data_IF_752786832213
#
_entry.id   IF_752786832213
#
_cell.length_a   1.000
_cell.length_b   1.000
_cell.length_c   1.000
_cell.angle_alpha   90.00
_cell.angle_beta   90.00
_cell.angle_gamma   90.00
#
_symmetry.space_group_name_H-M   'P 1'
#
loop_
_entity.id
_entity.type
_entity.pdbx_description
1 polymer ?
#
# COMPACT_ATOMS: atom_id res chain seq x y z
N UNK A 1 21.10 -8.34 -14.30
CA UNK A 1 20.89 -8.73 -13.42
C UNK A 1 20.10 -8.27 -12.11
N UNK A 2 20.09 -6.82 -11.99
CA UNK A 2 19.02 -6.15 -10.97
C UNK A 2 17.24 -6.33 -10.95
N UNK A 3 16.93 -6.86 -12.21
CA UNK A 3 15.55 -6.87 -12.50
C UNK A 3 15.40 -8.11 -12.16
N UNK A 4 16.38 -9.59 -12.14
CA UNK A 4 15.94 -10.39 -11.68
C UNK A 4 15.83 -10.89 -10.00
N UNK A 5 17.02 -9.95 -9.50
CA UNK A 5 16.80 -10.38 -7.85
C UNK A 5 15.70 -9.49 -7.01
N UNK A 6 14.74 -8.25 -8.64
CA UNK A 6 13.83 -7.57 -7.90
C UNK A 6 12.67 -8.14 -8.18
N UNK A 7 12.49 -8.99 -9.03
CA UNK A 7 11.06 -10.34 -9.38
C UNK A 7 11.20 -11.34 -8.24
N UNK A 8 12.05 -11.87 -7.56
CA UNK A 8 12.49 -13.31 -6.79
C UNK A 8 12.09 -12.65 -5.51
N UNK A 9 12.23 -10.98 -5.13
CA UNK A 9 12.01 -10.34 -3.66
C UNK A 9 10.42 -10.13 -3.79
N UNK A 10 10.13 -9.50 -5.00
CA UNK A 10 8.56 -9.31 -4.90
C UNK A 10 7.90 -10.62 -4.90
N UNK A 11 8.29 -11.80 -5.99
CA UNK A 11 7.63 -13.30 -5.53
C UNK A 11 7.83 -13.78 -4.20
N UNK A 12 8.83 -13.42 -3.47
CA UNK A 12 9.27 -13.95 -1.91
C UNK A 12 8.26 -13.12 -0.69
N UNK A 13 7.89 -12.05 -1.34
CA UNK A 13 7.27 -11.12 -0.61
C UNK A 13 5.69 -11.28 -0.42
N UNK A 14 5.63 -11.51 -1.73
CA UNK A 14 3.90 -11.89 -1.83
C UNK A 14 3.58 -13.47 -1.47
N UNK A 15 4.36 -14.38 -1.40
CA UNK A 15 4.14 -15.79 -0.57
C UNK A 15 4.30 -15.41 1.00
N UNK A 16 5.40 -14.67 1.27
CA UNK A 16 5.12 -14.34 2.61
C UNK A 16 4.28 -13.81 2.77
N UNK A 17 3.88 -12.57 2.36
CA UNK A 17 2.18 -12.12 2.43
C UNK A 17 1.48 -13.57 2.61
N UNK A 18 0.91 -14.36 1.69
CA UNK A 18 0.01 -15.27 1.69
C UNK A 18 0.36 -16.03 2.65
N UNK A 19 1.48 -16.57 3.19
CA UNK A 19 1.41 -17.22 4.44
C UNK A 19 0.96 -16.57 5.51
N UNK A 20 1.31 -15.18 5.79
CA UNK A 20 0.79 -14.37 6.89
C UNK A 20 -0.66 -14.67 7.17
N UNK A 21 -1.05 -14.51 5.76
CA UNK A 21 -2.64 -14.41 5.38
C UNK A 21 -3.94 -15.53 5.82
N UNK A 22 -2.94 -17.05 5.44
CA UNK A 22 -2.91 -17.80 5.69
C UNK A 22 -3.37 -18.23 7.46
N UNK A 23 -2.18 -17.67 8.03
CA UNK A 23 -1.70 -18.01 9.70
C UNK A 23 -2.40 -16.97 10.26
N UNK A 24 -3.69 -15.95 9.70
CA UNK A 24 -4.50 -14.73 10.18
C UNK A 24 -3.64 -13.69 10.69
N UNK A 25 -2.37 -13.91 10.70
CA UNK A 25 -1.14 -13.24 12.02
C UNK A 25 -0.89 -11.58 10.66
N UNK A 26 -1.50 -10.57 11.08
CA UNK A 26 -1.28 -9.51 10.44
C UNK A 26 -0.44 -8.54 11.21
N UNK A 27 0.91 -7.49 10.12
CA UNK A 27 1.75 -6.92 10.55
C UNK A 27 1.07 -5.84 11.18
N UNK A 28 0.24 -5.93 12.24
CA UNK A 28 0.00 -4.97 13.02
C UNK A 28 1.41 -4.89 14.39
N UNK A 29 1.94 -3.28 13.84
CA UNK A 29 3.00 -2.83 15.12
C UNK A 29 2.07 -2.82 16.14
N UNK A 30 2.29 -3.33 17.52
CA UNK A 30 1.78 -2.99 18.60
C UNK A 30 1.93 -1.62 19.10
N UNK A 31 0.79 -0.96 19.18
CA UNK A 31 0.40 1.09 19.90
C UNK A 31 -0.07 1.59 18.61
N UNK A 32 -0.12 1.14 17.34
CA UNK A 32 -0.29 1.90 16.49
C UNK A 32 -1.87 1.98 15.55
N UNK A 33 -2.64 2.96 15.52
CA UNK A 33 -4.23 2.18 14.87
C UNK A 33 -3.98 2.04 13.46
N UNK A 34 -4.60 1.09 13.07
CA UNK A 34 -4.85 0.65 11.36
C UNK A 34 -5.66 0.76 10.70
N UNK A 35 -5.29 1.26 9.54
CA UNK A 35 -6.92 1.86 8.44
C UNK A 35 -6.67 0.77 7.15
N UNK A 36 -7.69 0.36 7.61
CA UNK A 36 -7.68 -0.64 5.45
C UNK A 36 -7.87 0.51 5.15
N UNK A 37 -7.78 -0.06 3.79
CA UNK A 37 -7.52 0.47 2.08
C UNK A 37 -8.65 -0.89 1.27
N UNK A 38 -8.71 -1.74 1.50
CA UNK A 38 -9.43 -2.67 0.66
C UNK A 38 -10.56 -3.70 0.70
N UNK A 39 -11.73 -2.47 1.09
CA UNK A 39 -12.76 -2.71 1.29
C UNK A 39 -13.58 -2.29 -0.15
N UNK A 40 -14.03 -4.46 -0.94
CA UNK A 40 -14.38 -4.44 -2.01
C UNK A 40 -13.34 -5.19 -2.90
N UNK A 41 -12.02 -5.01 -2.92
CA UNK A 41 -11.34 -5.86 -3.36
C UNK A 41 -11.08 -7.05 -3.07
N UNK A 42 -11.88 -7.69 -2.43
CA UNK A 42 -11.76 -9.08 -2.34
C UNK A 42 -13.02 -9.68 -2.60
N UNK A 43 -14.46 -9.19 -3.66
CA UNK A 43 -15.12 -9.81 -4.40
C UNK A 43 -14.74 -9.45 -5.44
N UNK A 44 -13.66 -8.46 -6.07
CA UNK A 44 -13.06 -8.59 -7.13
C UNK A 44 -12.51 -9.64 -7.43
N UNK A 45 -11.50 -10.18 -6.40
CA UNK A 45 -10.47 -10.68 -6.47
C UNK A 45 -11.68 -12.00 -6.51
N UNK A 46 -12.37 -12.46 -5.68
CA UNK A 46 -13.25 -13.47 -5.91
C UNK A 46 -13.33 -14.03 -7.18
N UNK A 47 -14.15 -12.97 -7.93
CA UNK A 47 -15.07 -13.01 -9.25
C UNK A 47 -13.76 -13.72 -10.39
N UNK A 48 -12.52 -13.07 -9.80
CA UNK A 48 -11.25 -13.19 -10.79
C UNK A 48 -10.73 -14.47 -10.98
N UNK A 49 -10.70 -14.88 -9.75
CA UNK A 49 -10.16 -16.68 -9.42
C UNK A 49 -11.43 -17.38 -9.54
N UNK A 50 -12.63 -17.18 -9.62
CA UNK A 50 -13.60 -17.68 -10.54
C UNK A 50 -13.59 -17.83 -11.92
N UNK A 51 -13.31 -16.95 -12.40
CA UNK A 51 -13.24 -16.69 -13.94
C UNK A 51 -11.92 -18.04 -14.12
N UNK A 52 -10.60 -17.56 -13.54
CA UNK A 52 -9.78 -18.65 -13.80
C UNK A 52 -10.21 -20.05 -13.53
N UNK A 53 -11.11 -20.08 -12.32
CA UNK A 53 -11.42 -21.98 -12.25
C UNK A 53 -12.17 -22.19 -14.10
N UNK A 54 -13.21 -21.55 -14.37
CA UNK A 54 -14.00 -22.13 -15.33
C UNK A 54 -13.00 -21.89 -16.06
N UNK A 55 -12.69 -21.24 -16.55
CA UNK A 55 -10.81 -21.10 -17.83
C UNK A 55 -10.67 -22.20 -17.85
N UNK A 56 -9.68 -22.86 -16.57
CA UNK A 56 -9.02 -24.37 -16.20
C UNK A 56 -10.18 -25.13 -16.57
N UNK A 57 -11.20 -25.37 -16.34
CA UNK A 57 -12.59 -26.55 -16.71
C UNK A 57 -12.96 -26.54 -18.13
N UNK A 58 -12.77 -25.25 -18.89
CA UNK A 58 -12.77 -25.34 -20.26
C UNK A 58 -11.62 -25.80 -20.98
N UNK A 59 -10.16 -25.73 -20.35
CA UNK A 59 -8.95 -25.85 -20.79
C UNK A 59 -8.93 -26.90 -21.13
N UNK A 60 -9.22 -27.84 -19.87
CA UNK A 60 -9.10 -29.68 -19.47
C UNK A 60 -10.24 -30.36 -20.22
N UNK A 61 -11.46 -29.70 -20.83
CA UNK A 61 -11.89 -29.78 -22.31
C UNK A 61 -11.40 -29.89 -23.06
N UNK A 62 -10.86 -28.71 -23.50
CA UNK A 62 -10.54 -28.41 -24.81
C UNK A 62 -9.09 -29.60 -25.16
N UNK A 63 -8.54 -29.62 -24.32
CA UNK A 63 -6.80 -30.06 -24.34
C UNK A 63 -6.91 -31.59 -23.61
N UNK A 64 -7.95 -32.39 -24.01
CA UNK A 64 -8.18 -33.82 -23.26
C UNK A 64 -7.48 -34.57 -24.09
N UNK A 65 -7.24 -34.16 -25.76
CA UNK A 65 -6.30 -35.52 -26.07
C UNK A 65 -4.99 -34.67 -26.05
N UNK A 66 -4.37 -33.86 -25.66
CA UNK A 66 -3.33 -33.49 -25.28
C UNK A 66 -2.24 -33.02 -23.82
N UNK A 67 -2.36 -34.47 -23.47
CA UNK A 67 -1.94 -34.58 -21.87
C UNK A 67 -1.37 -33.77 -21.59
N UNK A 68 0.18 -33.66 -22.26
CA UNK A 68 1.13 -33.00 -22.14
C UNK A 68 0.86 -31.08 -21.67
N UNK A 69 -0.01 -30.65 -22.69
CA UNK A 69 -0.13 -29.10 -22.80
C UNK A 69 -1.55 -29.03 -22.05
N UNK A 70 -1.99 -29.81 -21.48
CA UNK A 70 -3.45 -30.06 -20.73
C UNK A 70 -2.48 -29.59 -18.98
N UNK A 71 -1.53 -30.50 -18.82
CA UNK A 71 -0.83 -30.12 -17.30
C UNK A 71 0.19 -28.71 -17.57
N UNK A 72 0.92 -28.13 -18.63
CA UNK A 72 1.36 -27.19 -18.40
C UNK A 72 0.26 -26.12 -18.64
N UNK A 73 -0.89 -26.02 -19.22
CA UNK A 73 -1.61 -25.07 -18.71
C UNK A 73 -2.22 -24.65 -17.25
N UNK A 74 -2.77 -25.99 -16.59
CA UNK A 74 -2.88 -26.15 -15.44
C UNK A 74 -2.45 -25.66 -14.49
N UNK A 75 -0.43 -26.16 -14.46
CA UNK A 75 0.42 -25.43 -13.66
C UNK A 75 0.30 -23.97 -13.67
N UNK A 76 0.20 -23.29 -15.32
CA UNK A 76 0.10 -22.16 -14.91
C UNK A 76 -1.13 -21.02 -14.33
N UNK A 77 -2.50 -22.00 -14.78
CA UNK A 77 -3.22 -21.31 -13.63
C UNK A 77 -2.97 -21.35 -12.47
N UNK A 78 -2.91 -22.47 -12.35
CA UNK A 78 -2.95 -22.80 -10.43
C UNK A 78 -1.76 -21.88 -9.78
N UNK A 79 -0.68 -21.42 -10.69
CA UNK A 79 0.19 -20.55 -10.64
C UNK A 79 -0.25 -18.82 -10.64
N UNK A 80 -1.54 -18.67 -11.67
CA UNK A 80 -2.23 -17.25 -11.66
C UNK A 80 -2.98 -17.69 -10.12
N UNK A 81 -3.90 -18.42 -9.72
CA UNK A 81 -4.73 -18.18 -8.80
C UNK A 81 -3.69 -17.91 -8.02
N UNK A 82 -2.39 -18.51 -7.01
CA UNK A 82 -1.38 -18.28 -6.08
C UNK A 82 -1.15 -17.17 -6.74
N UNK A 83 -1.16 -16.98 -7.42
CA UNK A 83 -0.04 -15.11 -7.47
C UNK A 83 -1.26 -14.27 -7.13
N UNK A 84 -2.86 -14.13 -7.97
CA UNK A 84 -3.74 -13.39 -7.59
C UNK A 84 -4.10 -13.82 -5.60
N UNK A 85 -4.12 -14.33 -5.23
CA UNK A 85 -4.03 -14.50 -3.95
C UNK A 85 -3.22 -13.74 -3.16
N UNK A 86 -2.10 -14.06 -3.09
CA UNK A 86 -1.10 -13.30 -2.86
C UNK A 86 -0.92 -11.96 -2.59
N UNK A 87 -0.96 -11.63 -4.26
CA UNK A 87 -1.50 -10.07 -4.34
C UNK A 87 -2.82 -9.54 -3.33
N UNK A 88 -4.24 -10.02 -3.25
CA UNK A 88 -4.64 -10.01 -2.35
C UNK A 88 -4.01 -9.98 -0.96
N UNK A 89 -3.47 -11.10 -0.64
CA UNK A 89 -3.22 -11.27 1.03
C UNK A 89 -2.04 -10.05 0.94
N UNK A 90 -1.06 -9.68 0.34
CA UNK A 90 -0.41 -8.59 0.58
C UNK A 90 -1.33 -7.34 1.13
N UNK A 91 -2.16 -7.01 0.53
CA UNK A 91 -2.81 -5.51 0.27
C UNK A 91 -4.03 -5.94 2.02
N UNK A 92 -4.14 -6.67 2.44
CA UNK A 92 -4.64 -7.68 3.65
C UNK A 92 -4.09 -7.12 4.61
N UNK A 93 -2.71 -8.06 4.48
CA UNK A 93 -2.03 -8.11 5.83
C UNK A 93 -1.27 -6.62 6.17
N UNK A 94 -1.29 -5.93 5.35
CA UNK A 94 -0.31 -4.65 5.07
C UNK A 94 -1.29 -3.26 5.32
N UNK A 95 -2.13 -2.86 6.56
CA UNK A 95 -2.37 -1.87 6.52
C UNK A 95 -2.21 -0.20 6.64
N UNK A 96 -2.72 0.66 6.23
CA UNK A 96 -1.88 1.87 6.90
C UNK A 96 -1.73 1.84 8.21
N UNK A 97 -0.98 2.25 8.77
CA UNK A 97 -0.61 2.38 10.20
C UNK A 97 -0.04 4.17 10.68
N UNK A 98 -0.91 4.39 11.59
CA UNK A 98 -0.83 5.62 12.39
C UNK A 98 -0.05 5.13 14.04
N UNK A 99 1.19 5.36 13.40
CA UNK A 99 2.06 5.62 15.09
C UNK A 99 1.85 7.09 15.62
N UNK A 100 2.34 7.49 16.25
CA UNK A 100 2.06 8.33 17.37
C UNK A 100 2.77 9.95 16.56
N UNK A 101 4.05 9.28 16.37
CA UNK A 101 4.86 10.35 15.16
C UNK A 101 5.15 10.11 14.36
N UNK A 102 4.56 9.38 13.34
CA UNK A 102 4.29 9.21 11.99
C UNK A 102 3.73 8.69 11.53
N UNK A 103 2.93 8.85 10.13
CA UNK A 103 2.03 8.08 9.02
C UNK A 103 2.75 6.95 8.57
N UNK A 104 2.72 5.73 8.65
CA UNK A 104 3.05 4.79 7.63
C UNK A 104 2.09 4.60 6.45
N UNK A 105 2.36 4.87 5.40
CA UNK A 105 1.69 4.48 4.24
C UNK A 105 2.33 3.49 3.27
N UNK A 106 1.25 2.40 3.30
CA UNK A 106 1.96 1.06 2.34
C UNK A 106 0.87 0.94 1.46
N UNK A 107 1.40 0.34 0.39
CA UNK A 107 0.64 -0.73 -0.61
C UNK A 107 1.13 -2.22 -0.87
N UNK A 108 0.32 -2.65 -0.15
CA UNK A 108 0.68 -4.16 -0.58
C UNK A 108 2.36 -4.61 -0.10
N UNK A 109 3.05 -5.12 -0.81
CA UNK A 109 4.53 -5.37 -0.96
C UNK A 109 5.39 -4.35 -1.70
N UNK A 110 4.85 -3.92 -2.30
CA UNK A 110 5.24 -2.48 -3.61
C UNK A 110 5.84 -1.12 -2.65
N UNK A 111 5.06 -0.79 -1.79
CA UNK A 111 5.02 0.58 -1.39
C UNK A 111 5.04 1.05 0.11
N UNK A 112 6.32 1.16 0.69
CA UNK A 112 5.99 1.83 2.46
C UNK A 112 7.37 2.85 2.65
N UNK A 113 5.96 4.01 2.48
CA UNK A 113 6.52 4.86 3.03
C UNK A 113 6.14 5.73 4.16
N UNK A 114 6.89 5.50 5.12
CA UNK A 114 7.02 6.45 6.27
C UNK A 114 7.16 7.88 6.31
N UNK A 115 6.23 8.68 6.72
CA UNK A 115 5.94 10.19 6.99
C UNK A 115 5.97 10.67 8.30
N UNK A 116 6.93 11.68 8.71
CA UNK A 116 6.87 12.19 10.11
C UNK A 116 5.58 12.68 10.02
N UNK A 117 4.98 13.22 11.01
CA UNK A 117 4.25 13.94 11.38
C UNK A 117 4.54 15.55 11.36
N UNK A 118 5.64 15.81 11.55
CA UNK A 118 6.39 17.18 11.53
C UNK A 118 6.63 17.47 10.22
N UNK A 119 6.13 16.75 9.20
CA UNK A 119 6.22 17.26 7.92
C UNK A 119 5.73 17.41 6.76
N UNK A 120 3.90 17.35 7.89
CA UNK A 120 2.75 17.38 7.31
C UNK A 120 2.40 18.55 6.88
N UNK A 121 2.32 19.17 6.54
CA UNK A 121 1.99 20.74 6.14
C UNK A 121 0.46 20.50 6.12
N UNK A 122 -0.74 19.88 5.46
CA UNK A 122 -1.77 19.85 5.71
C UNK A 122 -2.99 18.16 5.28
N UNK A 123 -3.71 18.06 5.72
CA UNK A 123 -4.54 17.04 5.54
C UNK A 123 -5.90 17.14 5.04
N UNK A 124 -6.11 17.00 3.91
CA UNK A 124 -7.32 16.97 3.39
C UNK A 124 -7.92 15.45 3.15
N UNK A 125 -9.88 15.16 3.00
CA UNK A 125 -10.66 14.48 2.12
C UNK A 125 -10.62 15.00 0.91
N UNK A 126 -10.10 14.12 0.01
CA UNK A 126 -10.47 15.03 -1.50
C UNK A 126 -10.55 13.66 -2.26
N UNK A 127 -11.80 13.14 -2.68
CA UNK A 127 -12.22 11.95 -3.51
C UNK A 127 -11.49 12.49 -5.24
N UNK A 128 -10.74 11.32 -5.44
CA UNK A 128 -9.75 12.03 -6.56
C UNK A 128 -9.86 10.52 -7.28
N UNK A 129 -10.50 10.52 -8.91
CA UNK A 129 -10.30 9.77 -10.08
C UNK A 129 -8.94 10.50 -10.71
N UNK A 130 -7.92 10.50 -10.17
CA UNK A 130 -6.81 11.16 -11.19
C UNK A 130 -6.39 10.11 -12.02
N UNK A 131 -5.59 9.60 -13.34
CA UNK A 131 -5.28 8.91 -13.84
C UNK A 131 -3.80 9.33 -15.00
N UNK A 132 -3.40 10.45 -14.30
CA UNK A 132 -2.04 11.52 -14.71
C UNK A 132 -1.30 11.66 -13.65
N UNK A 133 0.13 11.07 -13.78
CA UNK A 133 0.89 11.32 -12.15
C UNK A 133 1.45 12.93 -12.75
N UNK A 134 1.25 13.46 -11.71
CA UNK A 134 2.12 14.68 -11.77
C UNK A 134 3.19 14.47 -11.16
N UNK A 135 4.33 15.46 -11.63
CA UNK A 135 5.59 15.90 -10.98
C UNK A 135 5.63 16.32 -9.72
N UNK A 136 6.36 15.47 -8.76
CA UNK A 136 7.03 15.68 -7.32
C UNK A 136 5.08 14.86 -6.52
N UNK A 137 4.09 14.55 -7.17
CA UNK A 137 3.21 13.62 -6.53
C UNK A 137 3.03 12.09 -6.52
N UNK A 138 2.91 10.91 -5.11
CA UNK A 138 3.01 10.39 -5.46
C UNK A 138 1.46 9.94 -4.97
N UNK A 139 0.84 9.23 -5.76
CA UNK A 139 -0.62 8.48 -6.07
C UNK A 139 -0.25 7.06 -5.78
N UNK A 140 -1.30 6.63 -4.93
CA UNK A 140 -1.47 5.35 -4.62
C UNK A 140 -3.04 5.05 -4.78
N UNK A 141 -3.39 5.02 -5.78
CA UNK A 141 -4.86 4.55 -6.12
C UNK A 141 -4.87 3.35 -5.38
N UNK A 142 -6.55 2.96 -4.89
CA UNK A 142 -7.05 1.46 -4.94
C UNK A 142 -8.37 1.74 -5.85
N UNK A 143 -8.52 0.92 -6.83
CA UNK A 143 -9.85 0.91 -7.67
C UNK A 143 -9.82 2.14 -8.61
N UNK A 144 -8.34 2.59 -9.04
CA UNK A 144 -8.84 3.90 -9.69
C UNK A 144 -8.72 5.33 -8.83
N UNK A 145 -9.08 5.07 -7.48
CA UNK A 145 -9.56 6.31 -6.25
C UNK A 145 -8.34 6.46 -5.52
N UNK A 146 -8.37 7.72 -5.47
CA UNK A 146 -7.64 8.28 -4.00
C UNK A 146 -8.63 9.36 -3.28
N UNK A 147 -9.06 9.02 -1.48
CA UNK A 147 -10.05 9.63 -0.91
C UNK A 147 -8.82 10.86 0.16
N UNK A 148 -7.64 10.31 0.53
CA UNK A 148 -7.21 11.78 0.84
C UNK A 148 -5.66 12.00 0.38
N UNK A 149 -5.78 13.13 0.69
CA UNK A 149 -4.18 14.14 -0.05
C UNK A 149 -3.54 14.91 1.53
N UNK A 150 -2.44 14.36 0.94
CA UNK A 150 -1.70 14.58 2.18
C UNK A 150 -0.50 15.66 1.70
N UNK A 151 -0.56 16.91 1.81
CA UNK A 151 0.94 18.13 1.79
C UNK A 151 1.85 18.33 2.32
N UNK A 152 3.02 17.85 2.16
CA UNK A 152 4.24 17.64 2.74
C UNK A 152 4.75 19.22 2.66
N UNK A 153 5.12 19.90 4.14
CA UNK A 153 6.07 21.27 4.17
C UNK A 153 7.40 20.66 3.35
N UNK A 154 7.86 19.42 3.52
CA UNK A 154 9.03 19.87 3.09
C UNK A 154 9.68 17.94 2.06
N UNK A 155 9.79 17.76 1.26
CA UNK A 155 9.91 16.95 -0.43
C UNK A 155 10.84 15.72 0.62
N UNK A 156 9.58 14.47 1.49
CA UNK A 156 9.95 13.57 1.32
C UNK A 156 10.67 12.95 0.29
N UNK A 157 11.97 12.02 0.47
CA UNK A 157 12.59 10.71 -0.27
C UNK A 157 11.81 9.38 -0.27
N UNK A 158 11.33 9.35 -1.46
CA UNK A 158 10.59 7.94 -1.70
C UNK A 158 11.14 7.08 -2.56
N UNK A 159 11.85 6.11 -2.21
CA UNK A 159 12.43 5.01 -3.03
C UNK A 159 11.13 3.95 -3.91
N UNK A 160 11.27 4.00 -4.72
CA UNK A 160 10.72 3.12 -5.54
C UNK A 160 11.13 2.13 -5.86
N UNK A 161 9.99 0.82 -5.79
CA UNK A 161 10.25 -0.33 -6.18
C UNK A 161 11.56 -0.99 -6.87
N UNK A 162 12.03 -0.16 -7.78
CA UNK A 162 12.88 -0.47 -8.68
C UNK A 162 14.46 0.77 -7.76
N UNK A 163 14.72 0.83 -6.90
CA UNK A 163 15.34 1.52 -5.80
C UNK A 163 15.52 3.14 -6.47
N UNK A 164 14.63 3.55 -7.58
CA UNK A 164 15.17 5.16 -7.46
C UNK A 164 14.90 6.02 -6.59
N UNK A 165 15.42 6.76 -6.04
CA UNK A 165 14.77 8.02 -5.28
C UNK A 165 13.91 8.78 -6.02
N UNK A 166 12.59 9.09 -4.88
CA UNK A 166 11.95 10.06 -5.93
C UNK A 166 11.45 10.86 -4.86
N UNK A 167 12.26 12.71 -4.98
CA UNK A 167 11.41 13.27 -4.10
C UNK A 167 9.90 13.83 -4.04
N UNK A 168 9.13 13.84 -2.80
CA UNK A 168 7.70 13.68 -3.10
C UNK A 168 6.82 14.67 -2.62
N UNK A 169 6.78 15.76 -2.67
CA UNK A 169 5.91 17.08 -1.98
C UNK A 169 4.02 16.76 -1.52
N UNK A 170 3.67 15.97 -2.15
CA UNK A 170 2.48 15.65 -2.32
C UNK A 170 2.07 14.14 -2.15
N UNK A 171 1.70 13.52 -0.92
CA UNK A 171 0.90 12.29 -1.01
C UNK A 171 -0.54 11.72 -1.37
N UNK A 172 -0.98 11.28 -1.89
CA UNK A 172 -2.18 10.65 -2.22
C UNK A 172 -2.68 8.94 -2.22
N UNK A 173 -3.51 9.03 -1.30
CA UNK A 173 -3.72 7.17 -1.04
C UNK A 173 -5.30 7.53 -0.70
N UNK A 174 -5.64 5.94 -0.89
CA UNK A 174 -6.89 5.49 -0.30
C UNK A 174 -6.79 4.93 1.28
N UNK A 175 -7.93 5.65 1.66
CA UNK A 175 -8.76 4.92 3.03
C UNK A 175 -9.69 4.62 3.09
N UNK A 176 -10.20 3.63 3.72
CA UNK A 176 -11.20 3.08 3.63
C UNK A 176 -12.27 3.77 4.46
N UNK A 177 -11.60 4.49 5.53
CA UNK A 177 -12.31 5.12 6.59
C UNK A 177 -11.64 6.48 6.68
N UNK A 178 -11.75 7.32 5.22
CA UNK A 178 -11.06 8.43 5.42
C UNK A 178 -11.31 10.09 6.74
N UNK A 179 -12.94 9.81 6.48
CA UNK A 179 -13.10 10.13 7.99
C UNK A 179 -12.40 10.24 9.05
N UNK A 180 -12.10 9.07 9.72
CA UNK A 180 -11.81 8.57 10.75
C UNK A 180 -10.37 9.03 10.69
N UNK A 181 -9.89 9.15 9.31
CA UNK A 181 -8.42 8.63 9.67
C UNK A 181 -7.91 10.63 9.47
N UNK A 182 -8.83 11.35 8.57
CA UNK A 182 -8.17 13.10 8.75
C UNK A 182 -8.50 13.45 9.84
N UNK A 183 -9.98 13.32 11.04
CA UNK A 183 -9.85 13.28 11.91
C UNK A 183 -9.11 13.02 13.42
N UNK A 184 -8.71 11.59 13.02
CA UNK A 184 -7.27 11.07 13.71
C UNK A 184 -5.87 12.40 13.86
N UNK A 185 -5.27 12.43 12.32
CA UNK A 185 -4.37 13.18 11.97
C UNK A 185 -4.16 14.10 12.11
N UNK A 186 -5.61 15.18 11.89
CA UNK A 186 -5.15 17.16 12.14
C UNK A 186 -5.31 17.47 13.79
N UNK A 187 -5.45 16.87 14.36
CA UNK A 187 -5.26 17.25 15.92
C UNK A 187 -3.88 17.00 16.18
N UNK A 188 -3.24 16.09 15.82
CA UNK A 188 -1.97 15.55 16.16
C UNK A 188 -1.24 16.07 15.10
N UNK A 189 -1.10 16.31 14.00
CA UNK A 189 0.04 17.46 13.06
C UNK A 189 0.02 18.53 13.82
N UNK A 190 -1.63 19.11 14.12
CA UNK A 190 -1.41 20.38 14.78
C UNK A 190 -0.97 20.97 16.42
N UNK A 191 -0.86 19.82 17.13
CA UNK A 191 0.15 19.31 18.13
C UNK A 191 1.63 19.25 18.18
N UNK A 192 2.05 18.65 16.83
CA UNK A 192 3.10 18.60 16.75
C UNK A 192 3.87 20.03 16.44
N UNK A 193 3.04 20.53 15.46
CA UNK A 193 3.21 22.03 14.67
C UNK A 193 3.40 22.69 15.90
N UNK A 194 2.40 23.02 16.90
CA UNK A 194 2.63 23.75 18.17
C UNK A 194 3.57 23.97 18.93
N UNK A 195 3.82 22.28 19.30
CA UNK A 195 4.92 22.30 19.99
C UNK A 195 6.64 22.78 18.50
N UNK A 196 6.81 22.61 17.86
CA UNK A 196 7.79 23.52 17.07
C UNK A 196 7.77 25.10 16.66
N UNK A 197 6.38 25.42 16.93
CA UNK A 197 6.38 27.31 16.93
C UNK A 197 6.69 27.58 18.09
N UNK A 198 6.87 26.65 19.19
CA UNK A 198 7.29 27.39 20.57
C UNK A 198 8.62 27.98 20.95
N UNK A 199 9.11 29.40 20.80
CA UNK A 199 10.71 29.28 21.04
C UNK A 199 11.35 28.65 21.91
N UNK A 200 12.32 27.97 21.33
CA UNK A 200 13.21 27.86 22.45
C UNK A 200 13.74 28.74 23.48
N UNK A 201 13.25 28.64 24.67
CA UNK A 201 13.59 29.48 25.83
C UNK A 201 15.20 29.28 25.88
N UNK A 202 16.17 29.63 25.24
CA UNK A 202 17.75 29.41 25.32
C UNK A 202 18.13 30.70 26.48
N UNK A 203 18.36 30.86 27.59
CA UNK A 203 18.57 31.44 28.57
C UNK A 203 19.74 31.89 27.48
N UNK A 204 19.89 33.77 27.26
CA UNK A 204 20.65 34.24 26.69
C UNK A 204 22.53 34.11 27.42
N UNK A 205 23.47 34.62 26.79
CA UNK A 205 24.96 34.39 27.60
C UNK A 205 24.69 35.56 28.60
N UNK A 206 25.21 35.24 29.83
CA UNK A 206 25.77 36.13 30.95
C UNK A 206 26.66 37.14 30.45
N UNK A 207 26.12 38.18 30.60
CA UNK A 207 26.63 39.65 30.58
C UNK A 207 28.01 39.59 31.10
#
# INVERSE_FOLDING_TARGET
>A
MRTAGALLRHELRLLASLALWLTRRTRVTDGGRAFGYTRGQGAMTAGLVFVCVIESLCMSVLLRDWPRTHHVVLALDVYTVLFLLGLHAATVVRPHVLEPEALRVRRGAQVDLRIPLAQVESVRRELRMTHTPADGELALPVGSQTTVTLQLAEPVAHFTLLGRPREVSTVRFHADDADALVNTLRPLVEEVRRARTVPSTSPGPPA
#
